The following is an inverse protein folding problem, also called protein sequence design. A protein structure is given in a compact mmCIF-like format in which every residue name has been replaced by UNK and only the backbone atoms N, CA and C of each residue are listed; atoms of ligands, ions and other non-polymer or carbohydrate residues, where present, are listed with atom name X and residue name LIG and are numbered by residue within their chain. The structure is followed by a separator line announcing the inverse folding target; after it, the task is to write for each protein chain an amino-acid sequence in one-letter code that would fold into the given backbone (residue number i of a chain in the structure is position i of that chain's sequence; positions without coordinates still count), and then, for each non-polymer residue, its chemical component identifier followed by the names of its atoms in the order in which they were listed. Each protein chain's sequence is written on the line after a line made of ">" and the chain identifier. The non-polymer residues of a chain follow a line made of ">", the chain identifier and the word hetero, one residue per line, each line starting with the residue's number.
data_IF_529360740866
#
_entry.id   IF_529360740866
#
_cell.length_a   1.000
_cell.length_b   1.000
_cell.length_c   1.000
_cell.angle_alpha   90.00
_cell.angle_beta   90.00
_cell.angle_gamma   90.00
#
_symmetry.space_group_name_H-M   'P 1'
#
loop_
_entity.id
_entity.type
_entity.pdbx_description
1 polymer ?
#
# COMPACT_ATOMS: atom_id res chain seq x y z
N UNK A 1 -2.72 30.72 -15.52
CA UNK A 1 -2.05 30.14 -14.68
C UNK A 1 -2.51 28.76 -14.20
N UNK A 2 -1.79 28.13 -14.33
CA UNK A 2 -1.85 26.34 -14.38
C UNK A 2 -0.64 26.48 -13.39
N UNK A 3 -1.16 26.38 -12.01
CA UNK A 3 -0.42 25.88 -11.11
C UNK A 3 0.15 24.28 -11.13
N UNK A 4 1.29 23.95 -11.85
CA UNK A 4 1.53 22.32 -11.90
C UNK A 4 2.74 22.53 -10.56
N UNK A 5 2.08 21.98 -9.79
CA UNK A 5 2.74 21.67 -7.88
C UNK A 5 3.67 20.63 -8.63
N UNK A 6 4.92 20.32 -8.81
CA UNK A 6 5.77 19.29 -8.98
C UNK A 6 5.08 18.21 -7.63
N UNK A 7 5.05 16.93 -8.75
CA UNK A 7 4.99 15.65 -7.91
C UNK A 7 6.58 15.55 -7.13
N UNK A 8 6.68 15.32 -5.72
CA UNK A 8 7.39 15.10 -5.04
C UNK A 8 8.12 13.94 -5.52
N UNK A 9 9.65 13.54 -6.06
CA UNK A 9 10.37 12.40 -6.31
C UNK A 9 10.57 11.50 -5.81
N UNK A 10 9.66 10.41 -6.28
CA UNK A 10 9.58 8.78 -5.36
C UNK A 10 9.52 9.06 -4.18
N UNK A 11 8.55 8.81 -3.51
CA UNK A 11 8.19 8.08 -2.40
C UNK A 11 6.77 7.27 -3.00
N UNK A 12 7.52 6.09 -3.60
CA UNK A 12 6.58 5.10 -3.77
C UNK A 12 6.73 4.10 -2.81
N UNK A 13 5.68 3.87 -2.05
CA UNK A 13 5.26 2.90 -0.80
C UNK A 13 5.32 1.37 -2.05
N UNK A 14 6.68 0.90 -1.67
CA UNK A 14 7.52 -0.35 -2.51
C UNK A 14 6.80 -1.17 -1.17
N UNK A 15 5.85 -2.25 -1.62
CA UNK A 15 4.65 -3.26 -0.92
C UNK A 15 6.29 -4.20 -0.59
N UNK A 16 7.32 -4.00 -0.16
CA UNK A 16 8.03 -4.93 1.07
C UNK A 16 7.44 -5.80 1.80
N UNK A 17 7.92 -7.12 1.81
CA UNK A 17 6.92 -8.24 2.70
C UNK A 17 6.99 -7.83 4.28
N UNK A 18 6.40 -7.76 4.70
CA UNK A 18 6.44 -7.51 6.66
C UNK A 18 6.78 -8.28 7.21
N UNK A 19 8.31 -8.31 7.09
CA UNK A 19 8.73 -9.75 7.88
C UNK A 19 8.63 -8.98 9.17
N UNK A 20 7.77 -9.49 10.06
CA UNK A 20 7.55 -9.65 11.70
C UNK A 20 7.20 -8.71 12.56
N UNK A 21 5.65 -9.01 12.96
CA UNK A 21 5.03 -9.06 14.18
C UNK A 21 4.16 -10.50 14.69
N UNK A 22 4.20 -10.87 15.43
CA UNK A 22 3.71 -12.07 16.24
C UNK A 22 2.34 -12.55 15.59
N UNK A 23 2.23 -12.63 14.44
CA UNK A 23 0.81 -13.64 13.40
C UNK A 23 1.78 -14.55 13.35
N UNK A 24 1.36 -15.96 14.60
CA UNK A 24 2.15 -17.56 14.34
C UNK A 24 2.13 -17.86 12.75
N UNK A 25 1.65 -17.12 11.57
CA UNK A 25 1.86 -17.94 10.22
C UNK A 25 2.66 -16.94 9.51
N UNK A 26 3.71 -18.10 9.20
CA UNK A 26 4.74 -17.57 7.85
C UNK A 26 4.04 -16.89 6.60
N UNK A 27 4.77 -15.23 6.87
CA UNK A 27 4.48 -14.41 5.74
C UNK A 27 5.37 -14.53 4.76
N UNK A 28 4.85 -14.86 3.44
CA UNK A 28 5.82 -14.69 2.30
C UNK A 28 5.80 -14.30 1.09
N UNK A 29 6.14 -13.51 0.67
CA UNK A 29 6.33 -12.64 -0.96
C UNK A 29 5.48 -13.36 -1.86
N UNK A 30 4.37 -12.74 -2.37
CA UNK A 30 3.27 -13.04 -3.37
C UNK A 30 4.06 -13.40 -4.93
N UNK A 31 3.68 -13.81 -5.51
CA UNK A 31 4.52 -14.52 -6.74
C UNK A 31 3.65 -13.11 -7.66
N UNK A 32 3.82 -12.93 -8.98
CA UNK A 32 3.29 -12.26 -9.71
C UNK A 32 2.09 -12.80 -9.99
N UNK A 33 1.68 -13.83 -10.53
CA UNK A 33 0.15 -14.33 -10.58
C UNK A 33 -0.69 -14.62 -9.61
N UNK A 34 0.00 -15.08 -7.71
CA UNK A 34 -1.16 -14.82 -7.14
C UNK A 34 -1.67 -13.53 -6.63
N UNK A 35 -0.74 -12.31 -6.89
CA UNK A 35 -0.84 -10.75 -6.92
C UNK A 35 -1.99 -10.29 -7.97
N UNK A 36 -1.95 -11.10 -9.73
CA UNK A 36 -2.97 -10.66 -10.55
C UNK A 36 -4.24 -11.27 -9.97
N UNK A 37 -4.31 -12.73 -9.63
CA UNK A 37 -5.39 -13.46 -9.02
C UNK A 37 -6.29 -12.91 -7.78
N UNK A 38 -5.65 -12.12 -6.99
CA UNK A 38 -6.32 -12.10 -5.70
C UNK A 38 -6.48 -10.28 -5.88
N UNK A 39 -5.68 -9.57 -6.76
CA UNK A 39 -5.94 -8.40 -6.63
C UNK A 39 -6.63 -7.76 -8.19
N UNK A 40 -6.01 -8.67 -8.75
CA UNK A 40 -7.18 -7.77 -10.75
C UNK A 40 -6.09 -7.28 -10.90
N UNK A 41 -4.92 -6.99 -10.69
CA UNK A 41 -3.69 -5.21 -11.19
C UNK A 41 -2.71 -6.13 -11.31
N UNK A 42 -1.68 -5.61 -12.30
CA UNK A 42 -0.69 -6.19 -12.10
C UNK A 42 0.67 -5.33 -11.14
N UNK A 43 2.05 -6.06 -11.22
CA UNK A 43 2.55 -5.83 -9.96
C UNK A 43 3.33 -4.54 -10.82
N UNK A 44 3.48 -3.62 -9.56
CA UNK A 44 4.08 -2.03 -9.80
C UNK A 44 2.73 -1.45 -9.67
N UNK A 45 1.78 -1.88 -10.01
CA UNK A 45 0.61 -0.43 -9.73
C UNK A 45 -0.30 -1.18 -8.92
N UNK A 46 -0.19 -1.89 -7.80
CA UNK A 46 -1.58 -2.40 -7.11
C UNK A 46 -1.59 -1.30 -5.80
N UNK A 47 -2.76 -0.88 -6.35
CA UNK A 47 -3.28 -0.08 -5.86
C UNK A 47 -3.95 -0.71 -4.25
N UNK A 48 -4.27 -0.14 -2.93
CA UNK A 48 -4.83 -0.27 -1.96
C UNK A 48 -6.31 -1.22 -1.80
N UNK A 49 -6.66 -0.11 -2.93
CA UNK A 49 -8.35 -0.77 -3.11
C UNK A 49 -8.94 -1.06 -4.26
N UNK A 50 -10.15 -1.55 -4.44
CA UNK A 50 -10.32 -2.16 -5.80
C UNK A 50 -9.64 -3.03 -6.42
N UNK A 51 -10.23 -4.08 -5.08
CA UNK A 51 -9.67 -5.64 -5.70
C UNK A 51 -11.15 -6.31 -6.00
N UNK A 52 -11.04 -7.72 -6.75
CA UNK A 52 -12.29 -8.22 -6.73
C UNK A 52 -12.93 -8.89 -5.63
N UNK A 53 -11.87 -8.98 -4.62
CA UNK A 53 -12.46 -9.83 -3.18
C UNK A 53 -11.58 -8.53 -1.47
N UNK A 54 -12.41 -8.35 -0.82
CA UNK A 54 -11.33 -7.39 0.20
C UNK A 54 -10.68 -8.76 0.71
N UNK A 55 -9.25 -7.52 0.42
CA UNK A 55 -8.20 -8.70 0.70
C UNK A 55 -7.67 -8.20 2.30
N UNK A 56 -6.80 -9.23 3.30
CA UNK A 56 -6.54 -8.26 4.47
C UNK A 56 -5.28 -7.59 4.33
N UNK A 57 -5.62 -6.14 5.09
CA UNK A 57 -4.61 -5.30 4.83
C UNK A 57 -4.25 -5.16 6.50
N UNK A 58 -2.59 -4.75 6.23
CA UNK A 58 -1.81 -4.59 7.65
C UNK A 58 -1.25 -2.86 6.88
N UNK A 59 -1.43 -1.91 8.14
CA UNK A 59 -0.62 -0.94 8.10
C UNK A 59 0.17 -0.18 8.70
N UNK A 60 1.40 -0.18 8.36
CA UNK A 60 2.84 0.57 9.25
C UNK A 60 2.33 1.49 10.43
N UNK A 61 2.08 1.69 11.33
CA UNK A 61 2.09 2.74 11.96
C UNK A 61 3.04 3.70 11.99
N UNK A 62 4.15 3.78 11.29
CA UNK A 62 5.11 4.42 10.91
C UNK A 62 4.58 5.48 9.78
N UNK A 63 4.00 5.08 9.07
CA UNK A 63 3.22 6.01 8.04
C UNK A 63 2.24 7.57 8.92
N UNK A 64 2.16 6.93 9.95
CA UNK A 64 1.53 8.31 10.29
C UNK A 64 1.87 9.17 10.35
N UNK A 65 3.29 9.31 10.83
CA UNK A 65 4.38 10.57 10.60
C UNK A 65 4.12 10.89 8.90
N UNK A 66 3.57 11.00 7.86
CA UNK A 66 3.96 11.11 6.78
C UNK A 66 2.13 12.07 6.76
N UNK A 67 2.11 13.23 6.25
CA UNK A 67 1.17 14.13 5.93
C UNK A 67 0.39 13.97 4.53
N UNK A 68 1.34 13.13 3.54
CA UNK A 68 0.84 13.10 2.00
C UNK A 68 1.41 11.32 2.33
N UNK A 69 0.63 10.15 1.77
CA UNK A 69 0.91 8.97 1.23
C UNK A 69 0.63 8.89 -0.05
N UNK A 70 1.49 8.54 -0.86
CA UNK A 70 1.20 8.38 -2.66
C UNK A 70 1.12 6.51 -2.79
N UNK A 71 -0.23 6.18 -2.85
CA UNK A 71 -0.05 4.81 -2.82
C UNK A 71 -0.68 4.48 -4.73
N UNK A 72 0.00 3.30 -4.98
CA UNK A 72 -0.67 3.13 -6.07
C UNK A 72 -1.91 2.96 -6.73
N UNK A 73 -2.28 3.47 -7.77
CA UNK A 73 -3.93 3.90 -8.11
C UNK A 73 -4.82 2.74 -9.40
N UNK A 74 -4.06 1.65 -9.75
CA UNK A 74 -4.62 0.39 -9.97
C UNK A 74 -3.40 0.14 -11.72
N UNK A 75 -2.46 1.12 -11.96
CA UNK A 75 -1.84 0.87 -12.90
C UNK A 75 -0.34 1.66 -12.87
N UNK A 76 0.96 0.73 -13.41
CA UNK A 76 2.16 1.09 -13.04
C UNK A 76 2.45 2.48 -12.93
N UNK A 77 1.88 3.43 -13.69
CA UNK A 77 2.04 4.96 -13.92
C UNK A 77 1.24 5.78 -12.87
N UNK A 78 0.05 5.48 -12.40
CA UNK A 78 -0.34 6.13 -11.84
C UNK A 78 -0.51 6.45 -10.22
N UNK A 79 -0.30 6.92 -9.53
CA UNK A 79 -0.46 6.89 -7.86
C UNK A 79 -1.35 8.23 -7.70
N UNK A 80 -1.95 8.11 -5.98
CA UNK A 80 -2.81 8.89 -5.78
C UNK A 80 -2.45 9.31 -4.50
N UNK A 81 -2.78 10.61 -3.65
CA UNK A 81 -2.33 10.85 -2.67
C UNK A 81 -3.40 10.48 -1.64
N UNK A 82 -3.27 10.13 -0.37
CA UNK A 82 -4.09 9.85 0.57
C UNK A 82 -3.53 10.51 2.26
N UNK A 83 -4.11 10.26 3.03
CA UNK A 83 -3.47 10.76 4.10
C UNK A 83 -3.64 9.22 4.58
N UNK A 84 -2.95 9.06 6.17
CA UNK A 84 -2.91 7.92 7.08
C UNK A 84 -4.45 7.73 7.21
N UNK A 85 -5.49 8.24 7.48
CA UNK A 85 -6.40 8.02 8.55
C UNK A 85 -7.61 7.76 6.94
N UNK A 86 -7.47 8.61 5.50
CA UNK A 86 -7.87 7.42 4.46
C UNK A 86 -7.34 6.26 3.82
N UNK A 87 -6.01 5.94 4.27
CA UNK A 87 -5.75 4.81 3.85
C UNK A 87 -6.01 3.96 4.30
N UNK A 88 -6.69 3.68 5.93
CA UNK A 88 -7.25 3.41 7.02
C UNK A 88 -8.76 2.61 7.00
N UNK A 89 -9.24 3.67 6.52
CA UNK A 89 -10.88 3.95 6.35
C UNK A 89 -10.93 2.98 4.70
N UNK A 90 -9.93 2.96 3.79
CA UNK A 90 -10.38 2.77 2.88
C UNK A 90 -10.01 0.97 2.26
N UNK A 91 -9.13 0.97 3.55
CA UNK A 91 -8.58 -0.63 3.55
C UNK A 91 -9.51 -1.51 4.63
N UNK A 92 -9.79 -0.87 5.31
CA UNK A 92 -10.15 -1.54 6.71
C UNK A 92 -8.95 -2.34 6.89
N UNK A 93 -7.72 -1.51 7.28
CA UNK A 93 -6.30 -2.28 7.85
C UNK A 93 -6.12 -2.05 8.76
N UNK A 94 -5.52 -3.04 9.53
CA UNK A 94 -5.12 -3.42 10.52
C UNK A 94 -3.99 -2.36 10.78
N UNK A 95 -3.47 -1.76 11.46
CA UNK A 95 -2.72 -0.41 12.07
C UNK A 95 -1.43 -1.30 13.15
N UNK A 96 -0.31 -1.64 12.42
CA UNK A 96 0.95 -2.36 13.14
C UNK A 96 2.09 -1.75 13.48
N UNK A 97 3.13 -1.67 14.82
CA UNK A 97 4.14 -1.45 14.17
C UNK A 97 4.98 -2.48 12.93
N UNK A 98 5.54 -1.91 11.70
CA UNK A 98 5.47 -2.87 10.99
C UNK A 98 7.84 -3.59 11.19
N UNK A 99 8.27 -2.39 11.33
CA UNK A 99 9.89 -2.69 11.51
C UNK A 99 10.02 -2.89 12.58
N UNK A 100 11.06 -3.87 12.55
CA UNK A 100 11.52 -4.51 13.51
C UNK A 100 12.66 -3.38 13.83
N UNK A 101 13.53 -2.88 14.91
CA UNK A 101 14.66 -1.75 14.97
C UNK A 101 16.00 -2.95 14.85
#
# INVERSE_FOLDING_TARGET
>A
MTNTTPLPERSQIDARPAAGHESTAAVAMASAKQVREFTGQAIGGVAPIGHPAPVRTVIDAALRDYETLWAAAGTPNTVMPLTFEQLVQLTDGTVIAVAAD
#
